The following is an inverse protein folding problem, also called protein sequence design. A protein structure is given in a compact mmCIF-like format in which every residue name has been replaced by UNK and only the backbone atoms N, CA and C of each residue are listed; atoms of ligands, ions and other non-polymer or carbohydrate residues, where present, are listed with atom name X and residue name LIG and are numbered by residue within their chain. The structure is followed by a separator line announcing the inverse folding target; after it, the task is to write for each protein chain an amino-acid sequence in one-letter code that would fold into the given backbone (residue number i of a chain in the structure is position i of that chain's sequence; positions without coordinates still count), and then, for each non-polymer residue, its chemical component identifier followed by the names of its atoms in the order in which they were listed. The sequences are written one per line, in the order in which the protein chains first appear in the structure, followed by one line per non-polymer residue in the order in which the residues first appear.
data_IF_218706773754
#
_entry.id   IF_218706773754
#
_cell.length_a   1.000
_cell.length_b   1.000
_cell.length_c   1.000
_cell.angle_alpha   90.00
_cell.angle_beta   90.00
_cell.angle_gamma   90.00
#
_symmetry.space_group_name_H-M   'P 1'
#
loop_
_entity.id
_entity.type
_entity.pdbx_description
1 polymer ?
#
# COMPACT_ATOMS: atom_id res chain seq x y z
N UNK A 1 21.91 -29.29 -17.05
CA UNK A 1 22.97 -28.86 -17.00
C UNK A 1 23.78 -28.87 -18.35
N UNK A 2 24.79 -27.72 -18.15
CA UNK A 2 25.21 -27.28 -16.73
C UNK A 2 24.60 -25.61 -17.22
N UNK A 3 24.15 -25.27 -15.96
CA UNK A 3 24.75 -24.26 -15.13
C UNK A 3 25.66 -23.37 -15.04
N UNK A 4 25.46 -22.13 -14.11
CA UNK A 4 25.93 -21.30 -14.00
C UNK A 4 26.94 -19.85 -14.94
N UNK A 5 25.61 -18.35 -15.00
CA UNK A 5 26.41 -17.45 -14.67
C UNK A 5 25.87 -16.21 -13.30
N UNK A 6 26.43 -16.53 -12.77
CA UNK A 6 25.73 -15.29 -11.80
C UNK A 6 26.39 -13.48 -12.70
N UNK A 7 25.24 -12.95 -13.20
CA UNK A 7 25.45 -11.85 -13.18
C UNK A 7 25.02 -10.80 -12.39
N UNK A 8 25.69 -10.61 -11.01
CA UNK A 8 26.70 -9.29 -10.91
C UNK A 8 26.16 -8.12 -10.79
N UNK A 9 25.18 -7.57 -10.00
CA UNK A 9 24.48 -6.18 -9.17
C UNK A 9 25.33 -5.19 -10.36
N UNK A 10 24.39 -4.07 -10.53
CA UNK A 10 24.77 -3.10 -10.47
C UNK A 10 23.55 -2.20 -10.04
N UNK A 11 23.11 -1.91 -8.71
CA UNK A 11 22.26 -1.06 -8.17
C UNK A 11 22.74 0.15 -8.33
N UNK A 12 21.61 1.02 -9.28
CA UNK A 12 22.41 2.40 -10.40
C UNK A 12 22.77 2.79 -11.24
N UNK A 13 22.44 2.62 -12.31
CA UNK A 13 22.79 3.74 -13.85
C UNK A 13 21.52 3.52 -14.48
N UNK A 14 21.39 4.78 -14.88
CA UNK A 14 20.45 5.90 -15.72
C UNK A 14 19.27 5.58 -16.37
N UNK A 15 18.62 6.58 -16.34
CA UNK A 15 17.09 6.94 -16.51
C UNK A 15 16.86 7.62 -18.39
N UNK A 16 16.56 6.75 -18.95
CA UNK A 16 15.91 7.60 -20.35
C UNK A 16 14.72 7.66 -20.26
N UNK A 17 13.80 8.53 -20.10
CA UNK A 17 12.62 8.72 -21.20
C UNK A 17 11.60 7.52 -21.58
N UNK A 18 11.43 6.87 -21.19
CA UNK A 18 10.30 5.87 -21.66
C UNK A 18 9.63 4.62 -20.67
N UNK A 19 9.41 5.53 -18.97
CA UNK A 19 9.41 4.45 -18.39
C UNK A 19 8.22 4.53 -17.01
N UNK A 20 7.41 5.74 -17.64
CA UNK A 20 6.03 6.46 -16.42
C UNK A 20 4.96 5.07 -17.04
N UNK A 21 4.57 4.47 -18.03
CA UNK A 21 3.51 3.52 -18.11
C UNK A 21 3.70 2.23 -17.76
N UNK A 22 4.88 1.66 -17.31
CA UNK A 22 5.55 0.20 -17.30
C UNK A 22 5.88 0.10 -15.77
N UNK A 23 6.01 1.05 -14.64
CA UNK A 23 6.04 1.05 -13.48
C UNK A 23 4.43 0.18 -12.34
N UNK A 24 3.55 1.18 -13.41
CA UNK A 24 1.70 1.08 -12.67
C UNK A 24 1.88 -0.53 -12.90
N UNK A 25 1.97 -1.60 -13.59
CA UNK A 25 2.09 -3.10 -13.66
C UNK A 25 3.14 -3.85 -13.10
N UNK A 26 4.04 -3.16 -12.06
CA UNK A 26 4.78 -3.55 -11.58
C UNK A 26 4.59 -4.06 -10.58
N UNK A 27 3.59 -3.74 -9.72
CA UNK A 27 2.94 -3.62 -8.18
C UNK A 27 2.23 -5.01 -7.76
N UNK A 28 1.58 -5.52 -8.88
CA UNK A 28 0.67 -6.40 -8.54
C UNK A 28 1.43 -8.21 -9.44
N UNK A 29 1.74 -7.93 -10.44
CA UNK A 29 2.70 -8.85 -11.32
C UNK A 29 4.27 -9.81 -10.23
N UNK A 30 4.66 -8.94 -9.61
CA UNK A 30 5.56 -9.58 -8.38
C UNK A 30 5.10 -10.03 -7.14
N UNK A 31 4.02 -10.02 -7.07
CA UNK A 31 3.35 -10.46 -5.69
C UNK A 31 2.83 -11.94 -5.72
N UNK A 32 2.39 -11.78 -6.61
CA UNK A 32 0.67 -13.46 -7.02
C UNK A 32 2.30 -14.58 -8.08
N UNK A 33 2.25 -15.27 -6.26
CA UNK A 33 3.19 -16.57 -7.13
C UNK A 33 2.08 -17.68 -8.05
N UNK A 34 3.01 -18.60 -8.54
CA UNK A 34 2.16 -19.42 -9.23
C UNK A 34 2.09 -20.55 -8.70
N UNK A 35 0.92 -21.25 -9.13
CA UNK A 35 0.45 -22.41 -8.90
C UNK A 35 1.91 -23.51 -8.64
N UNK A 36 2.74 -23.76 -9.39
CA UNK A 36 3.96 -24.65 -9.23
C UNK A 36 4.68 -24.31 -8.53
N UNK A 37 5.18 -22.64 -8.00
CA UNK A 37 5.90 -22.25 -7.03
C UNK A 37 5.07 -22.16 -5.70
N UNK A 38 4.00 -22.33 -5.49
CA UNK A 38 3.02 -22.63 -4.60
C UNK A 38 3.66 -24.58 -4.54
N UNK A 39 3.13 -25.20 -4.78
CA UNK A 39 3.62 -26.64 -5.05
C UNK A 39 5.04 -26.86 -4.59
N UNK A 40 6.25 -26.46 -4.96
CA UNK A 40 7.46 -26.27 -4.87
C UNK A 40 7.64 -25.57 -3.35
N UNK A 41 7.01 -25.03 -2.78
CA UNK A 41 7.28 -24.09 -1.52
C UNK A 41 6.39 -25.17 -0.39
N UNK A 42 5.50 -25.95 -0.68
CA UNK A 42 4.64 -26.57 0.09
C UNK A 42 5.44 -27.64 0.15
N UNK A 43 6.52 -28.28 1.40
CA UNK A 43 7.51 -28.94 1.65
C UNK A 43 6.64 -30.02 3.03
N UNK A 44 5.77 -29.99 3.31
CA UNK A 44 5.27 -30.85 3.92
C UNK A 44 3.53 -31.36 3.19
N UNK A 45 3.54 -30.70 1.90
CA UNK A 45 2.56 -31.16 1.67
C UNK A 45 1.12 -31.12 2.14
N UNK A 46 0.82 -30.21 3.10
CA UNK A 46 -0.54 -29.96 3.59
C UNK A 46 -1.51 -29.05 3.01
N UNK A 47 -0.70 -28.51 1.67
CA UNK A 47 -2.00 -27.83 1.30
C UNK A 47 -2.03 -25.92 0.99
N UNK A 48 -0.98 -25.78 2.06
CA UNK A 48 -1.22 -24.33 2.39
C UNK A 48 0.48 -24.40 2.78
N UNK A 49 0.94 -22.95 2.63
CA UNK A 49 2.42 -22.38 2.94
C UNK A 49 2.45 -21.88 4.17
N UNK A 50 3.17 -22.33 5.09
CA UNK A 50 3.38 -21.57 6.26
C UNK A 50 4.35 -20.57 6.15
N UNK A 51 4.65 -20.10 7.02
CA UNK A 51 5.32 -18.46 6.84
C UNK A 51 6.75 -19.11 6.35
N UNK A 52 6.98 -20.08 7.33
CA UNK A 52 8.83 -20.75 6.91
C UNK A 52 8.83 -21.10 5.66
N UNK A 53 7.82 -22.06 5.08
CA UNK A 53 7.86 -22.26 3.88
C UNK A 53 7.85 -21.31 2.52
N UNK A 54 7.40 -20.43 2.90
CA UNK A 54 7.25 -19.14 2.07
C UNK A 54 8.06 -17.84 2.27
N UNK A 55 8.79 -17.80 3.36
CA UNK A 55 10.35 -16.98 3.36
C UNK A 55 11.11 -17.64 3.45
N UNK A 56 11.21 -19.58 3.07
CA UNK A 56 12.72 -19.98 2.54
C UNK A 56 13.24 -19.73 1.41
N UNK A 57 14.88 -19.36 2.11
CA UNK A 57 15.78 -18.97 1.10
C UNK A 57 16.12 -17.51 0.82
N UNK A 58 15.11 -17.04 1.84
CA UNK A 58 14.97 -15.71 1.42
C UNK A 58 15.43 -14.61 2.46
N UNK A 59 16.41 -13.17 1.96
CA UNK A 59 17.43 -12.82 2.61
C UNK A 59 17.34 -11.29 2.55
N UNK A 60 17.94 -10.41 3.85
CA UNK A 60 17.93 -8.81 3.46
C UNK A 60 16.91 -8.06 3.08
N UNK A 61 16.78 -7.41 1.84
CA UNK A 61 15.51 -6.76 1.52
C UNK A 61 14.16 -7.64 0.90
N UNK A 62 14.86 -8.30 0.64
CA UNK A 62 13.62 -9.71 -0.02
C UNK A 62 12.56 -10.11 1.13
N UNK A 63 13.62 -10.69 2.18
CA UNK A 63 13.03 -11.11 3.42
C UNK A 63 11.87 -10.17 4.03
N UNK A 64 12.44 -9.02 4.51
CA UNK A 64 11.61 -8.11 4.72
C UNK A 64 10.56 -7.69 3.99
N UNK A 65 10.40 -7.54 2.84
CA UNK A 65 9.11 -7.36 2.06
C UNK A 65 8.47 -8.47 1.87
N UNK A 66 9.03 -9.57 2.06
CA UNK A 66 8.43 -10.93 1.87
C UNK A 66 7.16 -11.07 3.08
N UNK A 67 7.86 -10.89 4.20
CA UNK A 67 7.31 -11.19 5.62
C UNK A 67 5.96 -10.33 5.33
N UNK A 68 6.03 -8.86 5.13
CA UNK A 68 4.99 -8.07 4.58
C UNK A 68 3.99 -8.51 3.80
N UNK A 69 4.56 -9.24 2.44
CA UNK A 69 3.38 -9.74 1.15
C UNK A 69 2.86 -10.53 1.95
N UNK A 70 3.25 -11.64 2.76
CA UNK A 70 2.94 -12.49 3.55
C UNK A 70 1.56 -12.19 4.37
N UNK A 71 1.74 -11.26 5.36
CA UNK A 71 0.70 -10.69 6.19
C UNK A 71 -0.36 -9.95 5.05
N UNK A 72 -0.06 -9.65 4.01
CA UNK A 72 -0.97 -8.72 3.17
C UNK A 72 -1.94 -9.67 2.76
N UNK A 73 -0.84 -10.94 2.39
CA UNK A 73 -1.92 -12.44 1.29
C UNK A 73 -2.70 -13.36 2.55
N UNK A 74 -2.47 -13.54 3.13
CA UNK A 74 -2.76 -13.89 4.68
C UNK A 74 -4.41 -13.00 5.31
N UNK A 75 -5.46 -13.33 4.46
CA UNK A 75 -6.80 -12.47 4.02
C UNK A 75 -7.63 -13.31 5.28
N UNK A 76 -7.43 -14.86 5.84
CA UNK A 76 -8.21 -15.45 6.78
C UNK A 76 -7.65 -15.06 7.81
N UNK A 77 -6.38 -14.57 7.86
CA UNK A 77 -5.33 -14.51 9.27
C UNK A 77 -4.74 -15.93 10.13
N UNK A 78 -4.52 -16.77 8.89
CA UNK A 78 -4.44 -18.31 9.70
C UNK A 78 -3.07 -18.39 9.97
N UNK A 79 -2.05 -17.29 9.80
CA UNK A 79 -0.77 -17.05 9.47
C UNK A 79 -0.13 -18.62 8.20
N UNK A 80 -1.00 -18.75 7.60
CA UNK A 80 -0.60 -19.53 6.66
C UNK A 80 -1.13 -18.89 5.28
N UNK A 81 -0.80 -18.75 4.04
CA UNK A 81 -1.39 -18.92 2.41
C UNK A 81 -2.42 -20.03 2.02
N UNK A 82 -3.52 -20.16 1.69
CA UNK A 82 -3.85 -20.86 0.79
C UNK A 82 -3.42 -20.85 -0.84
N UNK A 83 -3.27 -21.85 -1.38
CA UNK A 83 -2.95 -22.19 -2.89
C UNK A 83 -3.95 -20.41 -3.66
N UNK A 84 -5.34 -20.28 -3.11
CA UNK A 84 -5.94 -18.78 -3.35
C UNK A 84 -5.19 -17.98 -3.02
N UNK A 85 -4.97 -17.58 -1.96
CA UNK A 85 -4.13 -16.99 -1.32
C UNK A 85 -2.77 -16.21 -2.18
N UNK A 86 -1.91 -16.99 -2.40
CA UNK A 86 -0.93 -17.07 -2.87
C UNK A 86 -0.94 -16.93 -4.61
N UNK A 87 -1.33 -17.68 -5.28
CA UNK A 87 -1.86 -17.20 -5.98
C UNK A 87 -2.67 -16.18 -7.07
N UNK A 88 -3.71 -16.34 -6.18
CA UNK A 88 -4.48 -15.04 -6.38
C UNK A 88 -4.26 -13.67 -5.94
N UNK A 89 -3.04 -13.36 -5.24
CA UNK A 89 -3.30 -12.03 -4.69
C UNK A 89 -2.46 -11.24 -5.39
N UNK A 90 -3.39 -9.88 -5.37
CA UNK A 90 -3.24 -8.62 -5.78
C UNK A 90 -3.90 -7.84 -4.88
N UNK A 91 -3.17 -7.01 -4.63
CA UNK A 91 -3.32 -5.52 -3.18
C UNK A 91 -4.43 -5.23 -4.43
N UNK A 92 -4.66 -4.51 -5.43
CA UNK A 92 -5.34 -4.02 -6.01
C UNK A 92 -7.06 -3.96 -5.64
N UNK A 93 -7.29 -5.41 -5.74
CA UNK A 93 -8.13 -6.32 -6.03
C UNK A 93 -9.43 -6.39 -4.59
N UNK A 94 -8.01 -6.04 -3.72
CA UNK A 94 -9.09 -5.45 -2.21
C UNK A 94 -9.27 -3.95 -2.16
N UNK A 95 -9.16 -3.43 -3.34
CA UNK A 95 -9.52 -1.76 -2.78
C UNK A 95 -10.55 -1.58 -3.87
N UNK A 96 -11.60 -0.64 -3.72
CA UNK A 96 -12.53 -0.16 -4.61
C UNK A 96 -12.07 0.34 -5.57
N UNK A 97 -12.73 0.31 -6.66
CA UNK A 97 -12.26 1.10 -7.82
C UNK A 97 -11.82 2.52 -7.50
N UNK A 98 -12.08 3.32 -6.64
CA UNK A 98 -12.04 4.47 -6.18
C UNK A 98 -10.70 4.46 -5.80
N UNK A 99 -11.04 3.73 -4.67
CA UNK A 99 -9.33 3.60 -3.85
C UNK A 99 -8.05 3.01 -4.72
N UNK A 100 -8.39 2.24 -5.91
CA UNK A 100 -7.38 1.58 -6.62
C UNK A 100 -7.09 2.91 -7.59
N UNK A 101 -7.88 3.89 -8.20
CA UNK A 101 -7.45 5.08 -8.80
C UNK A 101 -7.47 6.37 -8.05
N UNK A 102 -7.21 6.47 -6.74
CA UNK A 102 -6.57 7.56 -5.92
C UNK A 102 -5.50 6.38 -5.59
N UNK A 103 -4.55 5.55 -5.40
CA UNK A 103 -3.29 5.02 -5.41
C UNK A 103 -2.26 4.91 -6.93
N UNK A 104 -2.93 4.86 -8.03
CA UNK A 104 -2.40 5.28 -9.06
C UNK A 104 -2.14 6.40 -9.17
N UNK A 105 -3.27 7.23 -8.90
CA UNK A 105 -2.96 8.85 -9.14
C UNK A 105 -1.89 9.63 -8.22
N UNK A 106 -1.79 8.75 -7.06
CA UNK A 106 -0.49 9.54 -5.93
C UNK A 106 -0.06 9.26 -6.73
N UNK A 107 1.00 8.08 -6.79
CA UNK A 107 1.92 7.12 -7.94
C UNK A 107 2.00 8.08 -8.96
N UNK A 108 1.23 8.28 -9.83
CA UNK A 108 1.92 9.17 -11.14
C UNK A 108 2.15 10.84 -10.90
N UNK A 109 1.86 10.66 -9.46
CA UNK A 109 2.43 12.64 -9.01
C UNK A 109 3.55 12.64 -8.60
N UNK A 110 3.78 11.49 -7.74
CA UNK A 110 5.31 10.77 -7.36
C UNK A 110 6.26 11.35 -8.79
N UNK A 111 5.79 9.95 -9.77
CA UNK A 111 6.58 10.01 -11.15
C UNK A 111 6.91 11.37 -11.17
N UNK A 112 5.94 12.41 -11.79
CA UNK A 112 6.14 13.70 -11.90
C UNK A 112 6.97 14.54 -11.28
N UNK A 113 6.91 14.23 -10.33
CA UNK A 113 7.67 14.90 -9.23
C UNK A 113 9.52 13.76 -9.10
N UNK A 114 9.50 13.40 -10.03
CA UNK A 114 11.04 11.80 -9.99
C UNK A 114 10.73 11.46 -8.24
N UNK A 115 9.87 11.55 -7.73
CA UNK A 115 9.90 10.78 -6.56
C UNK A 115 9.55 9.42 -6.64
N UNK A 116 10.08 8.15 -5.68
CA UNK A 116 9.81 6.90 -5.63
C UNK A 116 8.36 6.06 -5.43
N UNK A 117 7.84 5.49 -6.36
CA UNK A 117 6.73 5.09 -6.06
C UNK A 117 6.36 4.39 -4.20
N UNK A 118 5.23 4.71 -4.17
CA UNK A 118 5.16 4.11 -2.68
C UNK A 118 4.43 2.50 -2.70
N UNK A 119 4.58 1.66 -2.06
CA UNK A 119 3.84 0.70 -2.00
C UNK A 119 2.37 0.60 -1.56
N UNK A 120 1.78 -0.15 -2.03
CA UNK A 120 0.44 -0.60 -1.48
C UNK A 120 0.69 -1.32 -0.33
N UNK A 121 -0.35 -0.93 0.69
CA UNK A 121 -0.20 -2.50 1.75
C UNK A 121 -1.87 -2.37 1.98
N UNK A 122 -2.26 -3.14 1.83
CA UNK A 122 -3.92 -3.45 2.66
C UNK A 122 -4.31 -3.64 3.81
N UNK A 123 -3.66 -3.49 4.67
CA UNK A 123 -3.33 -3.66 6.28
C UNK A 123 -3.58 -1.78 6.25
N UNK A 124 -2.94 -1.15 5.59
CA UNK A 124 -2.88 0.08 6.01
C UNK A 124 -4.44 0.43 5.25
N UNK A 125 -4.89 0.07 4.10
CA UNK A 125 -5.99 0.66 3.42
C UNK A 125 -6.89 -0.06 4.70
N UNK A 126 -6.92 -0.77 5.16
CA UNK A 126 -8.54 -1.07 5.93
C UNK A 126 -8.24 -0.10 7.33
N UNK A 127 -7.29 -0.03 7.63
CA UNK A 127 -6.52 1.36 8.92
C UNK A 127 -7.46 2.73 8.14
N UNK A 128 -7.01 3.02 6.90
CA UNK A 128 -7.49 3.78 6.20
C UNK A 128 -9.08 4.38 6.16
N UNK A 129 -9.71 3.34 6.09
CA UNK A 129 -11.03 2.77 5.09
C UNK A 129 -12.33 2.89 6.46
N UNK A 130 -11.27 2.07 8.03
CA UNK A 130 -11.91 2.67 9.19
C UNK A 130 -12.18 3.71 9.52
N UNK A 131 -11.35 4.37 9.50
CA UNK A 131 -11.21 5.96 9.80
C UNK A 131 -12.20 6.57 8.34
N UNK A 132 -11.96 6.30 7.50
CA UNK A 132 -13.49 7.30 6.63
C UNK A 132 -14.16 6.85 6.52
N UNK A 133 -14.70 5.58 7.32
CA UNK A 133 -15.88 4.98 7.52
C UNK A 133 -16.22 5.95 8.96
N UNK A 134 -15.62 5.84 9.89
CA UNK A 134 -16.05 6.68 10.89
C UNK A 134 -15.87 7.87 11.26
N UNK A 135 -15.61 8.90 9.83
CA UNK A 135 -15.81 10.16 9.50
C UNK A 135 -17.32 10.40 8.87
N UNK A 136 -17.13 9.24 7.94
CA UNK A 136 -18.58 9.49 7.26
C UNK A 136 -20.08 9.42 7.63
N UNK A 137 -19.82 7.90 9.19
CA UNK A 137 -21.06 8.02 9.69
C UNK A 137 -21.05 9.48 11.21
N UNK A 138 -19.99 10.39 11.25
CA UNK A 138 -20.01 11.22 11.65
C UNK A 138 -19.37 10.64 13.41
N UNK A 139 -19.37 9.86 13.65
CA UNK A 139 -19.09 9.16 14.90
C UNK A 139 -17.55 9.75 15.22
N UNK A 140 -16.57 10.67 14.30
CA UNK A 140 -15.86 11.62 14.42
C UNK A 140 -15.54 12.42 13.59
N UNK A 141 -15.43 13.72 13.75
CA UNK A 141 -15.24 15.18 12.95
C UNK A 141 -14.08 14.88 11.77
N UNK A 142 -14.56 15.44 10.89
CA UNK A 142 -13.66 15.46 9.47
C UNK A 142 -12.14 15.73 9.61
N UNK A 143 -10.96 15.05 10.19
CA UNK A 143 -9.98 15.71 10.26
C UNK A 143 -8.78 14.02 10.82
N UNK A 144 -7.60 14.40 11.59
CA UNK A 144 -6.68 13.08 12.05
C UNK A 144 -7.06 12.86 13.10
N UNK A 145 -7.87 13.35 13.90
CA UNK A 145 -8.10 12.64 15.47
C UNK A 145 -9.64 13.40 16.18
N UNK A 146 -9.67 13.23 17.43
CA UNK A 146 -10.71 13.78 17.86
C UNK A 146 -9.19 15.22 17.83
N UNK A 147 -10.78 16.47 17.58
CA UNK A 147 -10.21 17.73 17.58
C UNK A 147 -8.62 17.82 16.81
N UNK A 148 -8.26 17.07 15.82
CA UNK A 148 -7.64 17.59 14.81
C UNK A 148 -6.08 16.81 14.98
N UNK A 149 -5.76 16.22 16.12
CA UNK A 149 -4.56 16.36 16.31
C UNK A 149 -3.71 14.85 15.81
N UNK A 150 -2.35 15.61 16.16
CA UNK A 150 -1.45 14.21 15.28
C UNK A 150 -1.38 12.96 16.24
N UNK A 151 -1.92 12.71 17.53
CA UNK A 151 -1.66 11.92 18.54
C UNK A 151 -2.54 10.41 18.05
N UNK A 152 -3.70 10.94 17.44
CA UNK A 152 -4.74 9.63 17.22
C UNK A 152 -4.12 9.51 15.67
N UNK A 153 -3.84 9.95 14.38
CA UNK A 153 -3.44 9.47 13.37
C UNK A 153 -2.34 9.02 13.74
N UNK A 154 -1.32 9.51 14.73
CA UNK A 154 0.14 8.73 15.33
C UNK A 154 -0.40 7.36 15.27
N UNK A 155 -1.54 6.90 16.89
CA UNK A 155 -1.51 5.82 16.52
C UNK A 155 -2.16 4.72 15.67
N UNK A 156 -2.73 5.28 14.85
CA UNK A 156 -3.26 4.78 13.45
C UNK A 156 -2.28 4.14 12.75
N UNK A 157 -1.49 4.92 12.45
CA UNK A 157 -0.13 4.67 11.49
C UNK A 157 0.69 3.59 12.77
N UNK A 158 0.90 3.90 13.94
CA UNK A 158 1.69 3.06 14.84
C UNK A 158 1.03 1.07 14.86
N UNK A 159 -0.37 1.39 14.94
CA UNK A 159 -1.10 -0.07 14.84
C UNK A 159 -1.29 -0.91 13.85
N UNK A 160 -1.06 0.32 12.68
CA UNK A 160 -1.17 -0.42 11.27
C UNK A 160 0.45 -1.00 10.83
N UNK A 161 1.42 -0.31 11.50
CA UNK A 161 2.84 -0.26 11.16
C UNK A 161 3.26 -1.73 12.18
N UNK A 162 2.73 -2.06 13.68
CA UNK A 162 2.76 -3.58 14.29
C UNK A 162 1.89 -4.69 13.56
N UNK A 163 0.49 -4.18 13.09
CA UNK A 163 -0.04 -5.10 12.41
C UNK A 163 0.11 -5.95 10.77
N UNK A 164 1.48 -4.89 10.35
CA UNK A 164 2.39 -5.58 9.34
C UNK A 164 3.66 -5.86 9.27
N UNK A 165 3.87 -5.65 10.81
CA UNK A 165 5.27 -6.79 11.65
C UNK A 165 6.51 -5.64 10.56
N UNK A 166 6.36 -4.15 10.58
CA UNK A 166 6.77 -3.23 10.03
C UNK A 166 7.87 -2.43 11.81
N UNK A 167 8.89 -2.25 11.17
CA UNK A 167 9.43 -1.15 12.05
C UNK A 167 8.95 0.35 11.65
N UNK A 168 8.66 1.07 12.60
CA UNK A 168 7.89 2.41 12.61
C UNK A 168 8.80 3.51 12.83
N UNK A 169 9.18 4.29 11.73
CA UNK A 169 9.81 6.05 11.57
C UNK A 169 9.00 6.88 11.73
N UNK A 170 8.06 6.62 11.18
CA UNK A 170 7.12 7.95 10.93
C UNK A 170 5.85 7.57 10.01
N UNK A 171 5.33 8.91 9.53
CA UNK A 171 4.58 8.75 8.09
C UNK A 171 3.63 9.91 8.50
N UNK A 172 2.99 10.08 7.60
CA UNK A 172 1.67 11.10 6.90
C UNK A 172 -0.01 10.67 6.80
N UNK A 173 -0.43 11.64 7.28
CA UNK A 173 -2.17 11.08 6.65
C UNK A 173 -2.31 12.87 5.87
N UNK A 174 -3.49 12.13 5.36
CA UNK A 174 -3.99 13.13 3.94
C UNK A 174 -5.81 12.67 4.58
N UNK A 175 -6.62 13.50 4.71
CA UNK A 175 -8.11 13.49 4.75
C UNK A 175 -8.69 14.51 3.60
N UNK A 176 -9.33 13.92 3.24
CA UNK A 176 -10.14 15.13 2.08
C UNK A 176 -11.93 14.26 2.12
N UNK A 177 -12.85 15.55 1.91
CA UNK A 177 -14.28 15.13 1.67
C UNK A 177 -14.88 16.27 0.59
N UNK A 178 -15.47 15.44 -0.35
CA UNK A 178 -16.37 15.98 -1.07
C UNK A 178 -17.70 15.25 -1.38
N UNK A 179 -18.75 16.17 -1.91
CA UNK A 179 -20.26 15.70 -2.39
C UNK A 179 -20.13 15.45 -3.89
N UNK A 180 -20.09 13.86 -4.78
CA UNK A 180 -19.65 13.93 -6.04
C UNK A 180 -20.52 13.69 -6.45
N UNK A 181 -20.65 13.77 -7.67
CA UNK A 181 -21.50 14.44 -9.22
C UNK A 181 -22.19 12.65 -9.10
N UNK A 182 -23.52 12.59 -9.29
CA UNK A 182 -24.37 11.38 -9.64
C UNK A 182 -23.44 10.74 -10.60
N UNK A 183 -23.58 9.09 -10.24
CA UNK A 183 -23.09 8.81 -11.77
C UNK A 183 -21.43 9.08 -11.91
N UNK A 184 -20.60 9.82 -10.91
CA UNK A 184 -19.22 10.14 -11.36
C UNK A 184 -18.29 8.89 -11.17
N UNK A 185 -17.57 8.58 -12.79
CA UNK A 185 -16.27 6.94 -12.41
C UNK A 185 -15.41 7.62 -11.85
N UNK A 186 -14.87 6.38 -11.19
CA UNK A 186 -14.26 6.26 -9.84
C UNK A 186 -12.62 7.23 -10.53
N UNK A 187 -12.39 7.00 -11.70
CA UNK A 187 -11.01 8.01 -11.88
C UNK A 187 -11.54 9.76 -11.70
N UNK A 188 -12.70 9.92 -11.86
CA UNK A 188 -12.59 11.63 -11.44
C UNK A 188 -13.32 11.29 -9.92
N UNK A 189 -13.96 10.52 -9.35
CA UNK A 189 -13.65 11.13 -7.93
C UNK A 189 -12.51 10.81 -7.28
N UNK A 190 -11.24 10.24 -7.78
CA UNK A 190 -10.24 9.93 -7.32
C UNK A 190 -9.39 11.47 -7.48
N UNK A 191 -9.57 11.81 -8.82
CA UNK A 191 -8.76 12.86 -9.48
C UNK A 191 -9.22 14.56 -8.52
N UNK A 192 -10.65 14.37 -8.10
CA UNK A 192 -10.53 15.08 -7.07
C UNK A 192 -10.04 15.77 -5.82
N UNK A 193 -10.01 14.83 -4.80
CA UNK A 193 -9.14 14.05 -3.97
C UNK A 193 -7.86 14.47 -4.07
N UNK A 194 -7.52 13.87 -5.25
CA UNK A 194 -5.85 14.36 -5.42
C UNK A 194 -5.45 15.84 -5.72
N UNK A 195 -6.58 16.27 -6.78
CA UNK A 195 -6.31 18.00 -6.84
C UNK A 195 -6.48 18.97 -5.40
N UNK A 196 -7.11 18.30 -4.92
CA UNK A 196 -7.72 19.02 -3.64
C UNK A 196 -6.53 18.98 -2.45
N UNK A 197 -5.86 17.94 -2.42
CA UNK A 197 -4.18 17.52 -1.42
C UNK A 197 -3.46 18.16 -2.11
N UNK A 198 -2.80 17.86 -3.42
CA UNK A 198 -1.77 18.60 -4.30
C UNK A 198 -2.12 20.09 -4.12
N UNK A 199 -3.12 20.78 -4.41
CA UNK A 199 -4.02 22.26 -3.91
C UNK A 199 -3.17 22.54 -2.88
N UNK A 200 -3.25 21.73 -1.72
CA UNK A 200 -2.59 22.03 -0.31
C UNK A 200 -1.20 21.88 0.13
N UNK A 201 -0.43 22.73 0.81
CA UNK A 201 1.07 22.69 0.73
C UNK A 201 1.37 21.46 1.67
N UNK A 202 0.47 21.13 2.73
CA UNK A 202 0.40 20.40 3.86
C UNK A 202 0.16 18.82 3.07
N UNK A 203 -0.86 18.87 2.45
CA UNK A 203 -1.56 17.35 1.71
C UNK A 203 -0.12 17.23 0.90
N UNK A 204 0.27 18.20 -0.16
CA UNK A 204 1.13 18.03 -1.38
C UNK A 204 2.37 17.10 -0.74
N UNK A 205 2.63 17.93 0.55
CA UNK A 205 4.05 17.75 1.31
C UNK A 205 4.10 16.18 1.52
N UNK A 206 3.00 15.55 2.39
CA UNK A 206 2.85 14.63 2.15
C UNK A 206 2.49 13.69 1.77
N UNK A 207 2.21 13.79 0.33
CA UNK A 207 1.86 12.77 -0.61
C UNK A 207 2.97 12.97 -1.75
N UNK A 208 3.64 13.83 -1.75
CA UNK A 208 5.60 13.64 -2.16
C UNK A 208 6.87 13.72 -1.59
N UNK A 209 6.29 13.33 -0.19
CA UNK A 209 7.62 13.04 0.72
C UNK A 209 8.24 11.78 0.49
N UNK A 210 9.39 12.12 0.00
CA UNK A 210 10.32 10.61 -0.50
C UNK A 210 11.10 10.16 0.55
N UNK A 211 10.55 9.90 1.62
CA UNK A 211 10.71 9.01 2.74
C UNK A 211 9.58 7.85 3.35
N UNK A 212 8.47 8.55 2.50
CA UNK A 212 7.18 7.80 2.45
C UNK A 212 7.29 6.53 1.61
N UNK A 213 6.71 5.01 2.57
CA UNK A 213 7.53 3.70 1.26
C UNK A 213 6.16 2.87 1.44
N UNK A 214 5.09 3.65 2.53
CA UNK A 214 4.08 2.50 2.19
C UNK A 214 3.05 3.70 1.83
N UNK A 215 1.54 2.74 1.17
CA UNK A 215 0.61 4.08 1.25
C UNK A 215 -0.72 3.01 1.56
N UNK A 216 -1.23 3.06 2.74
CA UNK A 216 -2.98 2.70 2.98
C UNK A 216 -4.08 3.76 1.78
N UNK A 217 -5.11 3.06 1.20
CA UNK A 217 -6.14 3.97 1.01
C UNK A 217 -7.26 3.46 1.69
N UNK A 218 -8.00 4.57 2.17
CA UNK A 218 -9.45 4.06 2.16
C UNK A 218 -10.36 5.53 1.81
N UNK A 219 -11.71 5.00 1.36
CA UNK A 219 -12.77 5.51 1.25
C UNK A 219 -14.02 4.99 1.85
N UNK A 220 -14.93 6.01 2.54
CA UNK A 220 -16.05 5.39 2.76
C UNK A 220 -17.47 6.62 1.90
N UNK A 221 -18.42 6.46 2.33
CA UNK A 221 -19.49 7.35 1.58
C UNK A 221 -20.42 7.52 2.95
N UNK A 222 -21.08 8.99 3.33
CA UNK A 222 -21.62 9.18 4.30
C UNK A 222 -23.28 8.63 3.56
N UNK A 223 -24.59 8.75 4.92
CA UNK A 223 -25.72 8.78 4.04
C UNK A 223 -26.11 9.53 3.46
N UNK A 224 -25.74 11.00 3.38
CA UNK A 224 -26.08 12.09 2.51
C UNK A 224 -25.22 12.19 1.77
N UNK A 225 -24.16 11.42 0.45
CA UNK A 225 -23.68 10.97 -0.61
C UNK A 225 -22.39 11.56 -0.40
N UNK A 226 -21.77 12.25 0.43
CA UNK A 226 -20.81 12.88 0.79
C UNK A 226 -19.62 11.76 0.79
N UNK A 227 -18.20 11.90 0.25
CA UNK A 227 -17.13 10.80 -0.17
C UNK A 227 -15.98 11.59 0.83
N UNK A 228 -15.67 10.42 2.05
CA UNK A 228 -14.70 10.51 2.44
C UNK A 228 -13.33 10.07 2.08
N UNK A 229 -12.24 10.44 1.92
CA UNK A 229 -11.20 9.71 1.41
C UNK A 229 -9.74 9.83 2.59
N UNK A 230 -9.31 8.98 2.89
CA UNK A 230 -7.87 9.04 3.53
C UNK A 230 -7.08 8.48 2.99
N UNK A 231 -5.67 8.74 2.97
CA UNK A 231 -4.57 8.23 2.73
C UNK A 231 -3.55 8.22 4.10
N UNK A 232 -3.46 7.02 4.55
CA UNK A 232 -2.13 6.62 5.15
C UNK A 232 -0.76 6.07 4.87
N UNK A 233 0.37 7.07 4.86
CA UNK A 233 1.30 6.95 4.89
C UNK A 233 2.49 6.49 5.68
N UNK A 234 3.14 5.44 5.80
CA UNK A 234 4.38 4.79 6.75
C UNK A 234 5.67 4.91 6.42
N UNK A 235 6.72 5.04 6.87
CA UNK A 235 7.86 5.28 7.22
C UNK A 235 8.64 4.15 7.68
N UNK A 236 9.74 3.97 6.81
CA UNK A 236 10.64 2.18 8.03
C UNK A 236 11.76 3.36 8.23
N UNK A 237 12.41 2.98 9.46
CA UNK A 237 13.85 3.30 9.77
C UNK A 237 14.63 3.10 8.49
N UNK A 238 15.03 4.37 8.52
CA UNK A 238 16.21 4.22 7.40
C UNK A 238 17.55 3.22 8.05
N UNK A 239 17.58 1.85 7.01
CA UNK A 239 18.98 0.82 7.55
C UNK A 239 19.79 2.12 7.70
N UNK A 240 21.02 2.15 8.55
CA UNK A 240 21.98 2.87 8.42
C UNK A 240 23.41 1.92 7.04
N UNK A 241 23.02 2.44 5.91
CA UNK A 241 23.73 1.90 5.08
C UNK A 241 25.13 2.09 5.60
N UNK A 242 25.97 0.89 5.43
CA UNK A 242 27.28 0.75 5.82
C UNK A 242 28.08 2.02 4.99
#
# INVERSE_FOLDING_TARGET
MPCLKVLDCPVYQKLTGMLCLTLLFWNSALMAGTREEFIARDRNVDGQLSGEEYLLGRQGLDLELSKTNFRDMDLDQSQSLSQSEFVGYDPLLRLSPVEQEVFRQANAQRAQQQTAPVLLSRILSDYARDWSQRMASGEVPFGHGEDGTETDSGFRRRAASAAMDRAYSGGSENCFVCTPADGAAPASLANVAISGWMNSEGHKRNMLNPEQEYLGVGVARSAGGDLYFTQIFLKLPRERRP
#
